data_IF_719756860942
#
_entry.id   IF_719756860942
#
_cell.length_a   1.000
_cell.length_b   1.000
_cell.length_c   1.000
_cell.angle_alpha   90.00
_cell.angle_beta   90.00
_cell.angle_gamma   90.00
#
_symmetry.space_group_name_H-M   'P 1'
#
loop_
_entity.id
_entity.type
_entity.pdbx_description
1 polymer ?
#
# COMPACT_ATOMS: atom_id res chain seq x y z
N UNK A 1 -1.04 7.20 7.82
CA UNK A 1 -0.39 7.10 9.24
C UNK A 1 -0.66 8.85 10.14
N UNK A 2 -1.09 8.68 10.99
CA UNK A 2 -1.09 9.99 12.00
C UNK A 2 -0.44 9.36 13.54
N UNK A 3 0.35 10.72 13.63
CA UNK A 3 0.98 10.62 15.17
C UNK A 3 -0.06 10.48 16.37
N UNK A 4 0.48 10.30 17.24
CA UNK A 4 -0.72 10.32 18.57
C UNK A 4 0.00 9.81 19.37
N UNK A 5 -0.22 10.66 20.85
CA UNK A 5 0.51 11.30 21.75
C UNK A 5 1.98 11.57 21.91
N UNK A 6 2.32 11.18 22.92
CA UNK A 6 3.67 12.32 23.37
C UNK A 6 4.92 10.93 23.21
N UNK A 7 4.64 9.81 23.08
CA UNK A 7 5.58 8.56 23.35
C UNK A 7 5.84 8.09 22.20
N UNK A 8 5.80 8.82 21.03
CA UNK A 8 6.01 8.28 19.53
C UNK A 8 4.87 6.94 19.07
N UNK A 9 4.09 7.22 19.58
CA UNK A 9 2.52 6.26 19.00
C UNK A 9 2.75 6.95 17.30
N UNK A 10 1.88 5.85 16.73
CA UNK A 10 1.84 6.22 15.16
C UNK A 10 0.01 5.35 15.29
N UNK A 11 -1.05 6.29 14.94
CA UNK A 11 -2.05 5.59 14.37
C UNK A 11 -1.97 5.32 13.42
N UNK A 12 -2.40 3.76 13.28
CA UNK A 12 -2.44 3.17 11.66
C UNK A 12 -3.70 2.89 11.51
N UNK A 13 -4.44 3.23 10.12
CA UNK A 13 -5.78 2.30 9.73
C UNK A 13 -4.97 1.09 8.72
N UNK A 14 -5.61 0.18 9.28
CA UNK A 14 -5.70 -1.27 8.36
C UNK A 14 -6.16 -1.09 7.43
N UNK A 15 -5.61 -1.36 5.96
CA UNK A 15 -5.81 -1.81 4.77
C UNK A 15 -6.20 -3.15 4.61
N UNK A 16 -5.62 -4.04 5.76
CA UNK A 16 -5.21 -5.75 5.48
C UNK A 16 -6.48 -6.15 6.94
N UNK A 17 -7.14 -7.38 6.30
CA UNK A 17 -7.98 -8.46 7.34
C UNK A 17 -6.31 -9.30 8.26
N UNK A 18 -5.39 -9.12 8.00
CA UNK A 18 -4.36 -9.68 8.66
C UNK A 18 -3.79 -9.00 9.82
N UNK A 19 -4.29 -9.81 11.08
CA UNK A 19 -3.68 -9.26 12.22
C UNK A 19 -2.70 -9.41 12.67
N UNK A 20 -1.68 -10.90 11.88
CA UNK A 20 -0.37 -10.70 12.19
C UNK A 20 0.70 -9.86 11.50
N UNK A 21 0.27 -8.54 10.72
CA UNK A 21 0.81 -7.98 9.97
C UNK A 21 1.44 -6.57 11.48
N UNK A 22 0.66 -6.75 12.58
CA UNK A 22 0.38 -5.49 13.32
C UNK A 22 1.54 -6.20 14.78
N UNK A 23 1.64 -7.92 14.27
CA UNK A 23 2.36 -8.23 15.34
C UNK A 23 3.91 -7.79 15.93
N UNK A 24 4.27 -7.58 17.07
CA UNK A 24 5.61 -7.00 17.58
C UNK A 24 6.70 -7.71 16.43
N UNK A 25 7.84 -6.82 16.14
CA UNK A 25 8.51 -7.55 15.65
C UNK A 25 8.24 -7.54 14.28
N UNK A 26 7.02 -7.49 13.52
CA UNK A 26 6.92 -7.39 11.86
C UNK A 26 7.60 -6.51 11.58
N UNK A 27 8.35 -6.53 10.33
CA UNK A 27 9.29 -5.87 9.31
C UNK A 27 8.18 -5.09 8.39
N UNK A 28 7.94 -3.76 8.17
CA UNK A 28 7.48 -3.38 6.88
C UNK A 28 8.33 -2.51 6.41
N UNK A 29 7.60 -1.92 5.22
CA UNK A 29 8.15 -0.84 4.27
C UNK A 29 7.21 0.26 4.72
N UNK A 30 7.91 1.30 4.83
CA UNK A 30 6.88 3.00 5.80
C UNK A 30 7.72 3.76 3.78
N UNK A 31 6.55 4.02 3.49
CA UNK A 31 6.15 4.65 2.44
C UNK A 31 5.56 5.80 2.11
N UNK A 32 6.54 7.52 2.08
CA UNK A 32 6.14 8.78 2.49
C UNK A 32 5.34 9.00 0.66
N UNK A 33 4.12 9.90 0.68
CA UNK A 33 4.44 10.65 -0.68
C UNK A 33 5.50 11.28 -0.98
N UNK A 34 5.97 10.55 -2.32
CA UNK A 34 7.01 11.06 -3.25
C UNK A 34 7.91 10.80 -2.96
N UNK A 35 8.25 10.08 -1.45
CA UNK A 35 9.93 9.53 -1.09
C UNK A 35 9.84 7.98 -1.25
N UNK A 36 11.31 7.37 -0.82
CA UNK A 36 11.80 6.41 -1.40
C UNK A 36 11.27 5.42 -0.18
N UNK A 37 10.92 4.04 -0.05
CA UNK A 37 10.62 2.83 1.06
C UNK A 37 11.56 3.16 2.24
N UNK A 38 11.16 2.98 3.27
CA UNK A 38 12.13 2.77 4.70
C UNK A 38 11.68 1.62 5.22
N UNK A 39 12.53 0.18 5.43
CA UNK A 39 12.15 -0.42 6.32
C UNK A 39 12.17 -0.27 7.56
N UNK A 40 11.02 -0.42 8.37
CA UNK A 40 10.71 -0.32 9.67
C UNK A 40 10.12 -1.51 10.61
N UNK A 41 10.45 -1.58 11.83
CA UNK A 41 10.26 -3.07 12.82
C UNK A 41 9.21 -2.19 13.69
N UNK A 42 7.94 -3.02 13.74
CA UNK A 42 7.12 -2.43 14.95
C UNK A 42 7.65 -3.40 16.35
N UNK A 43 7.86 -2.14 17.56
CA UNK A 43 8.12 -2.88 18.14
C UNK A 43 6.96 -3.33 19.13
N UNK A 44 6.13 -2.35 19.31
CA UNK A 44 4.64 -2.51 19.61
C UNK A 44 3.64 -2.28 19.07
N UNK A 45 2.79 -3.03 19.29
CA UNK A 45 1.43 -2.58 18.51
C UNK A 45 -0.02 -2.99 19.64
N UNK A 46 -0.86 -2.01 19.58
CA UNK A 46 -2.35 -2.66 19.96
C UNK A 46 -3.47 -1.96 19.67
N UNK A 47 -4.60 -2.77 19.20
CA UNK A 47 -6.11 -1.85 18.95
C UNK A 47 -6.29 -0.93 19.50
N UNK A 48 -6.65 0.00 18.60
CA UNK A 48 -7.19 1.38 19.06
C UNK A 48 -8.22 2.37 18.55
N UNK A 49 -9.97 2.19 18.85
CA UNK A 49 -10.94 2.40 17.85
C UNK A 49 -10.74 1.52 16.54
N UNK A 50 -11.00 2.19 15.61
CA UNK A 50 -11.05 1.32 14.18
C UNK A 50 -9.61 1.16 13.45
N UNK A 51 -8.89 1.43 14.34
CA UNK A 51 -7.61 1.19 13.98
C UNK A 51 -6.27 0.93 15.24
N UNK A 52 -4.77 0.91 14.28
CA UNK A 52 -3.69 0.27 15.43
C UNK A 52 -2.74 1.56 16.27
N UNK A 53 -2.56 1.46 17.07
CA UNK A 53 -1.45 2.18 17.48
C UNK A 53 -0.35 1.52 17.44
N UNK A 54 0.47 2.23 16.69
CA UNK A 54 2.10 1.28 16.71
C UNK A 54 3.19 2.25 17.06
N UNK A 55 4.18 1.47 17.60
CA UNK A 55 5.11 1.92 17.98
C UNK A 55 6.63 1.44 16.95
N UNK A 56 7.65 1.84 16.57
CA UNK A 56 8.77 1.40 15.56
C UNK A 56 10.06 1.23 16.45
N UNK A 57 10.98 0.10 16.55
CA UNK A 57 12.26 0.48 16.58
C UNK A 57 13.13 0.92 16.53
N UNK A 58 13.80 1.82 17.48
CA UNK A 58 14.57 3.26 17.11
C UNK A 58 14.10 4.28 16.91
N UNK A 59 12.31 4.49 17.34
CA UNK A 59 11.86 5.63 16.66
C UNK A 59 10.92 5.64 18.13
N UNK A 60 11.42 6.78 19.17
CA UNK A 60 10.58 6.79 20.06
C UNK A 60 10.78 8.39 20.03
N UNK A 61 10.78 9.36 19.06
CA UNK A 61 10.73 10.86 19.13
C UNK A 61 9.59 10.83 18.49
N UNK A 62 8.84 11.98 18.92
CA UNK A 62 7.40 12.28 18.25
C UNK A 62 7.78 13.25 16.95
N UNK A 63 8.56 13.65 16.87
CA UNK A 63 9.20 14.66 15.10
C UNK A 63 9.60 13.78 14.43
N UNK A 64 9.96 12.46 14.56
CA UNK A 64 10.31 11.98 13.99
C UNK A 64 8.67 11.05 13.39
N UNK A 65 7.84 10.56 14.08
CA UNK A 65 6.54 10.20 14.01
C UNK A 65 5.80 11.99 13.17
N UNK A 66 5.68 12.59 13.09
CA UNK A 66 4.98 13.70 12.72
C UNK A 66 5.41 13.32 11.01
N UNK A 67 7.07 13.46 11.06
CA UNK A 67 7.18 13.03 9.48
C UNK A 67 7.02 11.80 9.13
N UNK A 68 6.20 10.90 9.94
CA UNK A 68 5.13 10.19 8.97
C UNK A 68 4.22 10.26 8.69
N UNK A 69 3.30 11.75 8.70
CA UNK A 69 2.20 12.10 8.46
C UNK A 69 1.65 11.61 7.10
N UNK A 70 0.82 11.06 6.99
CA UNK A 70 0.37 10.54 5.26
C UNK A 70 0.94 9.79 4.98
N UNK A 71 2.30 8.90 5.44
CA UNK A 71 2.59 7.71 4.60
C UNK A 71 1.78 6.77 5.19
N UNK A 72 2.03 5.70 4.60
CA UNK A 72 1.59 4.61 4.26
C UNK A 72 2.78 2.85 5.10
N UNK A 73 2.11 1.73 5.18
CA UNK A 73 3.20 0.94 5.57
C UNK A 73 2.37 -0.36 4.61
N UNK A 74 3.39 -0.88 4.10
CA UNK A 74 3.53 -2.05 3.21
C UNK A 74 3.99 -2.98 3.31
N UNK A 75 3.98 -4.05 2.62
CA UNK A 75 4.47 -5.78 2.59
C UNK A 75 5.05 -5.96 1.43
N UNK A 76 6.62 -6.67 1.73
CA UNK A 76 6.79 -7.19 -0.07
C UNK A 76 5.77 -7.89 -0.48
N UNK A 77 5.66 -8.07 -1.98
CA UNK A 77 5.28 -8.78 -2.87
C UNK A 77 4.80 -10.04 -2.45
N UNK A 78 6.27 -10.40 -2.49
CA UNK A 78 6.85 -11.79 -1.84
C UNK A 78 5.75 -12.38 -0.36
N UNK A 79 5.26 -11.04 0.27
CA UNK A 79 4.90 -11.44 1.89
C UNK A 79 3.86 -11.53 1.46
N UNK A 80 3.09 -11.43 0.13
CA UNK A 80 1.25 -11.23 0.22
C UNK A 80 0.85 -12.72 -0.13
N UNK A 81 -0.01 -13.23 0.00
CA UNK A 81 -0.29 -14.41 0.15
C UNK A 81 -1.19 -14.42 -1.39
N UNK A 82 -1.08 -16.18 -2.06
CA UNK A 82 -1.88 -16.42 -3.33
C UNK A 82 -3.05 -15.54 -3.09
N UNK A 83 -3.75 -15.44 -3.93
CA UNK A 83 -5.07 -15.08 -4.49
C UNK A 83 -6.12 -16.23 -4.40
N UNK A 84 -7.07 -16.22 -4.20
CA UNK A 84 -7.98 -17.56 -4.54
C UNK A 84 -8.11 -18.27 -5.64
N UNK A 85 -8.06 -19.18 -6.21
CA UNK A 85 -7.97 -19.41 -7.28
C UNK A 85 -8.85 -18.77 -8.52
N UNK A 86 -8.52 -18.09 -9.50
CA UNK A 86 -9.19 -17.99 -10.89
C UNK A 86 -9.07 -15.93 -9.90
N UNK A 87 -8.14 -16.34 -9.50
CA UNK A 87 -8.51 -14.74 -9.36
C UNK A 87 -6.74 -13.79 -8.88
N UNK A 88 -6.53 -12.41 -9.21
CA UNK A 88 -5.65 -11.89 -9.10
C UNK A 88 -5.47 -10.49 -8.15
N UNK A 89 -4.30 -10.27 -8.02
CA UNK A 89 -4.10 -8.94 -6.96
C UNK A 89 -4.21 -7.86 -8.00
N UNK A 90 -4.85 -6.67 -7.56
CA UNK A 90 -4.48 -5.42 -8.66
C UNK A 90 -3.20 -5.12 -8.96
N UNK A 91 -2.38 -5.21 -8.16
CA UNK A 91 -0.96 -5.04 -8.14
C UNK A 91 -0.07 -5.82 -9.74
N UNK A 92 -0.65 -7.00 -9.41
CA UNK A 92 -0.26 -7.93 -10.21
C UNK A 92 -0.79 -7.56 -11.39
N UNK A 93 -1.46 -6.67 -12.01
CA UNK A 93 -2.04 -6.16 -12.88
C UNK A 93 -0.90 -5.27 -14.14
N UNK A 94 -0.16 -4.99 -13.55
CA UNK A 94 0.69 -3.66 -13.84
C UNK A 94 2.23 -4.55 -13.97
N UNK A 95 2.08 -3.37 -15.34
CA UNK A 95 3.13 -3.99 -16.47
C UNK A 95 2.45 -4.98 -17.27
N UNK A 96 1.61 -6.05 -17.01
CA UNK A 96 0.86 -6.70 -17.97
C UNK A 96 0.42 -5.85 -19.36
N UNK A 97 0.53 -6.82 -20.62
CA UNK A 97 -0.30 -6.19 -21.97
C UNK A 97 -1.49 -6.55 -22.27
N UNK A 98 -2.02 -5.13 -22.53
CA UNK A 98 -4.02 -5.29 -22.46
C UNK A 98 -3.77 -5.41 -23.89
N UNK A 99 -4.36 -6.17 -24.35
CA UNK A 99 -5.06 -6.82 -25.84
C UNK A 99 -7.15 -6.40 -25.66
N UNK A 100 -7.51 -5.70 -26.51
CA UNK A 100 -8.43 -5.44 -26.93
C UNK A 100 -9.16 -7.16 -27.86
N UNK A 101 -10.12 -7.90 -27.90
CA UNK A 101 -10.31 -8.75 -28.80
C UNK A 101 -10.41 -8.55 -30.44
N UNK A 102 -11.24 -6.95 -30.54
CA UNK A 102 -11.27 -6.45 -31.94
C UNK A 102 -9.90 -5.53 -32.52
N UNK A 103 -9.45 -4.64 -31.59
CA UNK A 103 -8.58 -3.56 -31.95
C UNK A 103 -7.11 -4.14 -32.05
N UNK A 104 -6.63 -5.38 -30.64
CA UNK A 104 -5.53 -5.93 -30.88
C UNK A 104 -4.96 -5.70 -29.66
N UNK A 105 -3.42 -5.13 -29.41
CA UNK A 105 -2.95 -4.95 -28.91
C UNK A 105 -3.28 -2.68 -28.06
N UNK A 106 -3.22 -2.91 -27.02
CA UNK A 106 -4.04 -1.76 -26.65
C UNK A 106 -3.04 -0.83 -26.02
N UNK A 107 -1.95 -1.59 -24.82
CA UNK A 107 -0.33 -1.07 -24.67
C UNK A 107 -0.13 -1.93 -23.57
N UNK A 108 0.51 -1.03 -22.29
CA UNK A 108 1.02 -1.72 -21.19
C UNK A 108 -0.13 -1.32 -19.75
N UNK A 109 -0.59 -1.86 -19.26
CA UNK A 109 -1.07 -1.42 -17.82
C UNK A 109 -0.18 -0.60 -16.95
N UNK A 110 -0.10 0.53 -16.67
CA UNK A 110 0.74 1.02 -15.54
C UNK A 110 0.37 1.55 -14.18
N UNK A 111 -1.01 1.77 -14.03
CA UNK A 111 -1.89 1.85 -12.64
C UNK A 111 -2.96 1.25 -12.67
N UNK A 112 -3.55 1.00 -11.49
CA UNK A 112 -4.96 0.43 -11.35
C UNK A 112 -5.36 1.48 -9.92
N UNK A 113 -6.16 1.99 -10.17
CA UNK A 113 -6.78 3.29 -9.73
C UNK A 113 -8.23 3.06 -8.72
N UNK A 114 -8.80 3.31 -7.08
CA UNK A 114 -10.14 3.18 -6.82
C UNK A 114 -10.53 4.54 -6.69
N UNK A 115 -11.91 4.85 -7.56
CA UNK A 115 -12.28 5.91 -7.76
C UNK A 115 -13.73 6.33 -7.04
N UNK A 116 -13.80 5.25 -6.40
CA UNK A 116 -15.30 5.47 -5.41
C UNK A 116 -16.21 4.79 -6.32
N UNK A 117 -16.67 4.77 -7.39
CA UNK A 117 -17.37 3.87 -8.33
C UNK A 117 -16.57 2.16 -8.68
N UNK A 118 -15.47 2.08 -8.35
CA UNK A 118 -14.95 0.82 -8.98
C UNK A 118 -13.72 0.66 -9.41
N UNK A 119 -13.06 0.02 -9.35
CA UNK A 119 -11.61 -0.27 -10.30
C UNK A 119 -11.29 0.51 -11.74
N UNK A 120 -10.45 1.35 -11.77
CA UNK A 120 -10.26 1.71 -12.70
C UNK A 120 -8.30 1.48 -13.41
N UNK A 121 -8.60 0.62 -14.51
CA UNK A 121 -7.14 0.20 -15.15
C UNK A 121 -6.53 1.13 -16.13
N UNK A 122 -5.43 1.63 -15.59
CA UNK A 122 -4.69 2.82 -16.76
C UNK A 122 -3.82 1.67 -17.40
N UNK A 123 -3.79 2.00 -18.86
CA UNK A 123 -2.92 1.92 -20.33
C UNK A 123 -2.45 2.65 -20.88
N UNK A 124 -1.04 2.60 -20.66
CA UNK A 124 -0.09 3.60 -21.05
C UNK A 124 -0.07 3.17 -22.54
N UNK A 125 -0.50 4.26 -23.53
CA UNK A 125 -0.52 3.94 -25.36
C UNK A 125 1.20 4.47 -25.64
N UNK A 126 0.81 3.95 -27.03
CA UNK A 126 1.82 4.79 -27.87
C UNK A 126 1.50 6.32 -27.96
N UNK A 127 3.03 7.28 -27.56
CA UNK A 127 2.64 9.07 -28.42
C UNK A 127 2.70 8.80 -26.74
N UNK A 128 2.47 8.12 -25.60
CA UNK A 128 2.13 9.18 -24.07
C UNK A 128 0.85 9.45 -24.08
N UNK A 129 -0.84 9.04 -24.46
CA UNK A 129 -1.95 8.92 -24.76
C UNK A 129 -1.94 7.77 -23.24
N UNK A 130 -2.95 7.96 -22.40
CA UNK A 130 -3.55 6.87 -21.57
C UNK A 130 -4.69 6.66 -21.65
N UNK A 131 -5.35 5.82 -21.73
CA UNK A 131 -6.44 4.83 -21.85
C UNK A 131 -7.20 4.14 -20.62
N UNK A 132 -8.51 4.93 -20.05
CA UNK A 132 -8.29 4.18 -18.51
C UNK A 132 -10.10 3.31 -19.26
N UNK A 133 -9.75 2.17 -18.41
CA UNK A 133 -10.88 1.11 -18.70
C UNK A 133 -11.38 0.85 -17.21
N UNK A 134 -12.88 0.78 -16.75
CA UNK A 134 -13.06 0.60 -15.63
C UNK A 134 -13.38 -0.93 -15.52
#
# INVERSE_FOLDING_TARGET
MRPHGVRGEALVAPRSEREERFAKGSELWLVKPGGAPERVRLESSRPYRDGWLVTFEGISERERIESFRGAVLEVGRDEVAAPPEGSFWLFDLVGCRCHDREEGELGEVVDVVEDGGGWLIVVARSGGRRLVLP
#
